data_IF_572796825296
#
_entry.id   IF_572796825296
#
_cell.length_a   1.000
_cell.length_b   1.000
_cell.length_c   1.000
_cell.angle_alpha   90.00
_cell.angle_beta   90.00
_cell.angle_gamma   90.00
#
_symmetry.space_group_name_H-M   'P 1'
#
loop_
_entity.id
_entity.type
_entity.pdbx_description
1 polymer ?
#
# COMPACT_ATOMS: atom_id res chain seq x y z
N UNK A 1 -14.13 12.70 5.98
CA UNK A 1 -12.87 11.46 6.73
C UNK A 1 -13.30 10.17 7.48
N UNK A 2 -14.59 9.77 8.00
CA UNK A 2 -14.95 8.57 7.52
C UNK A 2 -14.97 7.59 6.79
N UNK A 3 -15.61 8.12 5.08
CA UNK A 3 -15.15 7.16 3.98
C UNK A 3 -14.05 6.70 4.26
N UNK A 4 -12.84 7.62 4.28
CA UNK A 4 -11.46 7.38 3.54
C UNK A 4 -10.61 5.98 4.89
N UNK A 5 -11.28 6.03 6.16
CA UNK A 5 -11.08 4.85 7.13
C UNK A 5 -11.76 3.89 6.63
N UNK A 6 -12.79 4.05 6.25
CA UNK A 6 -13.74 2.73 5.89
C UNK A 6 -13.11 2.06 4.99
N UNK A 7 -12.55 2.90 3.65
CA UNK A 7 -11.68 2.28 2.64
C UNK A 7 -10.72 1.42 3.05
N UNK A 8 -10.44 2.61 3.85
CA UNK A 8 -8.66 1.66 4.31
C UNK A 8 -8.79 0.21 5.03
N UNK A 9 -9.92 0.26 5.42
CA UNK A 9 -9.93 -1.10 6.75
C UNK A 9 -10.44 -2.46 5.32
N UNK A 10 -11.28 -1.97 4.47
CA UNK A 10 -11.53 -2.89 3.34
C UNK A 10 -10.52 -3.07 2.61
N UNK A 11 -9.55 -2.78 2.22
CA UNK A 11 -8.24 -2.87 1.42
C UNK A 11 -7.37 -3.71 1.76
N UNK A 12 -7.29 -3.91 3.73
CA UNK A 12 -6.86 -4.59 4.20
C UNK A 12 -7.13 -5.78 4.57
N UNK A 13 -8.45 -6.11 4.14
CA UNK A 13 -9.13 -7.10 4.45
C UNK A 13 -8.61 -8.46 2.96
N UNK A 14 -8.62 -8.18 2.15
CA UNK A 14 -8.49 -8.87 0.69
C UNK A 14 -6.71 -8.72 0.37
N UNK A 15 -6.79 -9.67 0.11
CA UNK A 15 -4.67 -9.92 -0.20
C UNK A 15 -4.74 -9.46 -1.66
N UNK A 16 -3.85 -8.63 -1.98
CA UNK A 16 -3.10 -8.06 -3.44
C UNK A 16 -3.56 -8.75 -4.41
N UNK A 17 -3.38 -10.16 -4.13
CA UNK A 17 -3.75 -10.57 -5.80
C UNK A 17 -5.53 -10.89 -6.04
N UNK A 18 -6.21 -10.33 -5.01
CA UNK A 18 -7.60 -10.56 -5.18
C UNK A 18 -7.98 -9.50 -6.00
N UNK A 19 -7.13 -8.12 -5.94
CA UNK A 19 -7.60 -7.22 -6.55
C UNK A 19 -7.06 -7.24 -8.15
N UNK A 20 -6.44 -7.70 -8.42
CA UNK A 20 -5.43 -8.29 -9.88
C UNK A 20 -6.33 -9.24 -10.31
N UNK A 21 -6.98 -10.36 -9.74
CA UNK A 21 -8.02 -11.21 -10.30
C UNK A 21 -9.04 -10.53 -10.67
N UNK A 22 -9.61 -9.84 -9.79
CA UNK A 22 -10.61 -9.06 -10.31
C UNK A 22 -11.11 -7.90 -11.22
N UNK A 23 -9.77 -7.38 -11.38
CA UNK A 23 -9.45 -6.45 -12.68
C UNK A 23 -9.79 -7.41 -14.33
N UNK A 24 -8.89 -8.49 -14.07
CA UNK A 24 -9.05 -9.65 -15.17
C UNK A 24 -10.36 -9.91 -15.55
N UNK A 25 -11.19 -10.69 -14.83
CA UNK A 25 -12.32 -10.89 -14.67
C UNK A 25 -12.94 -10.08 -15.57
N UNK A 26 -13.18 -8.49 -14.99
CA UNK A 26 -13.79 -7.53 -15.28
C UNK A 26 -13.50 -7.31 -17.22
N UNK A 27 -12.37 -7.41 -17.18
CA UNK A 27 -12.10 -6.92 -18.37
C UNK A 27 -12.05 -7.99 -19.48
N UNK A 28 -12.33 -8.86 -19.24
CA UNK A 28 -12.99 -10.25 -20.23
C UNK A 28 -14.75 -10.09 -19.85
N UNK A 29 -15.52 -9.57 -18.53
CA UNK A 29 -16.69 -9.95 -18.89
C UNK A 29 -16.88 -8.48 -19.72
N UNK A 30 -16.11 -7.21 -19.87
CA UNK A 30 -16.44 -6.35 -20.57
C UNK A 30 -16.27 -6.40 -21.99
N UNK A 31 -14.92 -7.24 -22.43
CA UNK A 31 -14.89 -7.89 -24.06
C UNK A 31 -16.40 -8.61 -24.23
N UNK A 32 -16.87 -9.29 -23.48
CA UNK A 32 -17.78 -10.24 -24.03
C UNK A 32 -18.81 -9.24 -23.75
N UNK A 33 -19.25 -8.48 -23.28
CA UNK A 33 -20.55 -7.39 -23.09
C UNK A 33 -20.45 -6.45 -24.40
N UNK A 34 -19.04 -6.22 -24.86
CA UNK A 34 -18.79 -5.17 -25.92
C UNK A 34 -19.07 -6.21 -27.27
N UNK A 35 -18.63 -7.71 -27.55
CA UNK A 35 -19.06 -8.38 -28.58
C UNK A 35 -20.41 -8.53 -28.77
N UNK A 36 -21.33 -8.74 -27.76
CA UNK A 36 -22.60 -8.88 -27.36
C UNK A 36 -23.55 -7.69 -27.87
N UNK A 37 -22.47 -5.95 -27.96
CA UNK A 37 -23.46 -5.01 -27.95
C UNK A 37 -23.19 -4.92 -29.63
N UNK A 38 -21.85 -5.43 -30.31
CA UNK A 38 -21.48 -5.51 -31.82
C UNK A 38 -22.88 -6.44 -32.67
N UNK A 39 -23.06 -7.31 -32.04
CA UNK A 39 -24.22 -8.01 -32.09
C UNK A 39 -25.75 -8.04 -32.22
N UNK A 40 -26.10 -6.79 -30.94
CA UNK A 40 -27.10 -6.08 -30.97
C UNK A 40 -27.65 -5.50 -32.37
N UNK A 41 -28.63 -5.93 -33.03
CA UNK A 41 -29.87 -5.14 -34.03
C UNK A 41 -30.76 -4.51 -33.73
N UNK A 42 -30.72 -4.08 -31.74
CA UNK A 42 -31.48 -3.14 -32.09
C UNK A 42 -30.95 -1.82 -31.03
N UNK A 43 -31.66 -0.74 -31.79
CA UNK A 43 -30.88 0.79 -31.60
C UNK A 43 -30.68 1.42 -30.31
N UNK A 44 -31.90 0.86 -28.96
CA UNK A 44 -31.56 1.15 -27.86
C UNK A 44 -30.90 0.25 -26.78
N UNK A 45 -30.72 -0.86 -27.46
CA UNK A 45 -29.88 -1.81 -26.67
C UNK A 45 -28.44 -1.23 -26.81
N UNK A 46 -27.81 -0.96 -28.05
CA UNK A 46 -26.81 -0.35 -28.84
C UNK A 46 -26.31 0.51 -27.46
N UNK A 47 -27.38 1.47 -27.33
CA UNK A 47 -27.24 2.87 -26.59
C UNK A 47 -26.98 2.53 -25.00
N UNK A 48 -27.50 1.38 -24.54
CA UNK A 48 -27.56 0.95 -23.19
C UNK A 48 -25.78 0.44 -22.97
N UNK A 49 -25.38 -0.79 -24.29
CA UNK A 49 -24.05 -1.21 -24.25
C UNK A 49 -23.06 0.04 -24.04
N UNK A 50 -22.83 0.90 -25.24
CA UNK A 50 -22.59 2.21 -24.65
C UNK A 50 -22.38 2.72 -23.56
N UNK A 51 -23.00 3.28 -22.85
CA UNK A 51 -22.86 3.76 -21.46
C UNK A 51 -22.35 2.59 -20.52
N UNK A 52 -22.93 1.69 -20.66
CA UNK A 52 -22.38 0.66 -19.85
C UNK A 52 -20.76 0.36 -19.71
N UNK A 53 -20.00 0.06 -21.31
CA UNK A 53 -18.62 0.39 -21.42
C UNK A 53 -17.62 1.54 -20.87
N UNK A 54 -18.67 2.54 -21.23
CA UNK A 54 -17.99 3.64 -20.50
C UNK A 54 -17.57 4.01 -18.75
N UNK A 55 -18.31 3.46 -18.64
CA UNK A 55 -18.92 2.77 -16.78
C UNK A 55 -17.86 1.65 -16.51
N UNK A 56 -17.61 1.00 -17.12
CA UNK A 56 -16.62 0.13 -17.03
C UNK A 56 -15.04 0.60 -17.05
N UNK A 57 -14.88 1.01 -18.10
CA UNK A 57 -13.40 1.80 -18.64
C UNK A 57 -13.34 2.97 -17.35
N UNK A 58 -14.18 3.84 -16.62
CA UNK A 58 -13.59 4.30 -15.69
C UNK A 58 -13.64 3.73 -14.54
N UNK A 59 -14.26 2.63 -14.19
CA UNK A 59 -13.88 1.55 -13.26
C UNK A 59 -12.42 1.36 -12.75
N UNK A 60 -11.95 0.77 -14.13
CA UNK A 60 -10.88 -0.12 -14.62
C UNK A 60 -9.63 1.14 -14.30
N UNK A 61 -9.96 2.60 -15.08
CA UNK A 61 -8.82 3.79 -14.62
C UNK A 61 -8.79 4.09 -13.12
N UNK A 62 -10.05 3.76 -12.67
CA UNK A 62 -9.68 4.17 -11.10
C UNK A 62 -8.78 3.09 -10.47
N UNK A 63 -9.12 1.77 -10.66
CA UNK A 63 -8.28 0.50 -9.66
C UNK A 63 -7.23 0.81 -10.37
N UNK A 64 -6.49 0.69 -11.62
CA UNK A 64 -5.13 0.96 -11.99
C UNK A 64 -4.28 2.10 -10.98
N UNK A 65 -4.74 3.38 -11.24
CA UNK A 65 -4.89 4.21 -10.37
C UNK A 65 -3.80 4.05 -9.05
N UNK A 66 -5.81 3.28 -8.29
CA UNK A 66 -5.00 2.61 -6.82
C UNK A 66 -4.85 1.74 -6.80
N UNK A 67 -4.15 1.47 -7.93
CA UNK A 67 -2.82 -0.34 -8.24
C UNK A 67 -1.45 0.63 -7.93
N UNK A 68 -1.07 1.54 -8.60
CA UNK A 68 -0.33 2.45 -8.21
C UNK A 68 0.18 3.02 -7.04
N UNK A 69 -0.99 4.05 -6.70
CA UNK A 69 -0.59 4.55 -5.48
C UNK A 69 -0.70 2.99 -4.01
N UNK A 70 -1.03 2.04 -4.68
CA UNK A 70 -0.78 1.02 -3.77
C UNK A 70 1.14 0.56 -3.40
N UNK A 71 0.97 0.45 -4.43
CA UNK A 71 2.32 0.09 -4.92
C UNK A 71 3.44 0.74 -4.05
N UNK A 72 3.48 2.39 -4.19
CA UNK A 72 4.38 3.38 -3.29
C UNK A 72 4.25 3.10 -2.20
N UNK A 73 3.30 2.35 -1.47
CA UNK A 73 2.73 2.37 0.06
C UNK A 73 3.39 1.17 0.28
N UNK A 74 4.22 0.47 -0.47
CA UNK A 74 4.47 -1.41 0.04
C UNK A 74 5.69 -1.16 0.04
N UNK A 75 6.65 -0.43 -1.78
CA UNK A 75 7.72 -0.77 -2.10
C UNK A 75 8.80 0.71 -1.01
N UNK A 76 8.26 1.69 -0.58
CA UNK A 76 9.15 2.28 0.59
C UNK A 76 9.32 1.87 1.96
N UNK A 77 8.89 0.23 2.16
CA UNK A 77 9.86 -0.71 2.97
C UNK A 77 11.31 -0.25 3.70
N UNK A 78 12.11 0.43 3.33
CA UNK A 78 13.21 0.96 3.49
C UNK A 78 13.63 -0.02 4.52
N UNK A 79 14.24 -0.67 4.31
CA UNK A 79 15.28 -2.11 5.40
C UNK A 79 16.37 -1.17 5.83
N UNK A 80 16.72 -1.43 7.10
CA UNK A 80 18.17 -0.97 8.10
C UNK A 80 18.19 -1.96 8.62
N UNK A 81 19.81 -1.94 8.71
CA UNK A 81 20.52 -2.36 9.57
C UNK A 81 20.96 -1.93 10.75
N UNK A 82 20.97 -2.23 12.07
CA UNK A 82 21.73 -1.31 13.32
C UNK A 82 23.34 -2.16 13.00
N UNK A 83 23.81 -1.21 12.90
CA UNK A 83 25.61 -0.83 13.02
C UNK A 83 25.93 -0.58 14.53
N UNK A 84 25.79 0.25 14.99
CA UNK A 84 26.05 0.36 16.68
C UNK A 84 25.59 -0.80 17.18
N UNK A 85 26.73 -1.11 18.32
CA UNK A 85 27.02 -1.90 19.00
C UNK A 85 25.99 -2.45 20.23
N UNK A 86 25.00 -1.37 20.46
CA UNK A 86 23.90 -1.51 21.52
C UNK A 86 23.48 0.41 21.16
N UNK A 87 22.12 0.09 21.02
CA UNK A 87 21.52 1.46 20.72
C UNK A 87 19.92 1.08 21.73
N UNK A 88 19.83 2.48 22.10
CA UNK A 88 18.75 2.56 22.95
C UNK A 88 17.12 2.94 22.12
N UNK A 89 15.90 2.01 21.86
CA UNK A 89 15.24 2.54 20.83
C UNK A 89 14.01 3.20 21.82
N UNK A 90 13.60 4.27 21.54
CA UNK A 90 13.00 5.45 22.01
C UNK A 90 11.73 5.80 21.83
N UNK A 91 10.42 5.93 22.60
CA UNK A 91 9.20 6.08 22.40
C UNK A 91 8.84 7.61 21.63
N UNK A 92 9.76 8.19 21.55
CA UNK A 92 9.32 9.67 20.22
C UNK A 92 10.82 9.94 19.81
N UNK A 93 10.92 10.98 18.45
CA UNK A 93 11.77 11.54 17.88
C UNK A 93 12.86 12.40 18.92
N UNK A 94 12.99 12.33 20.15
CA UNK A 94 13.62 13.28 21.04
C UNK A 94 14.68 12.36 21.99
N UNK A 95 15.73 13.58 22.29
CA UNK A 95 16.66 12.65 23.28
C UNK A 95 16.08 12.52 24.81
N UNK A 96 15.42 13.00 24.90
CA UNK A 96 14.63 12.75 26.06
C UNK A 96 13.32 11.81 26.37
N UNK A 97 13.16 10.99 24.86
CA UNK A 97 12.44 10.42 24.46
C UNK A 97 12.45 9.12 25.78
N UNK A 98 11.30 8.01 25.95
CA UNK A 98 11.36 6.89 27.05
C UNK A 98 12.24 6.16 26.15
N UNK A 99 13.11 5.39 26.78
CA UNK A 99 13.53 3.96 26.24
C UNK A 99 12.55 2.92 26.63
N UNK A 100 12.10 2.21 25.41
CA UNK A 100 11.32 1.54 25.61
C UNK A 100 12.29 -0.72 25.30
N UNK A 101 13.38 -0.47 24.66
CA UNK A 101 13.89 -1.23 24.33
C UNK A 101 15.39 -1.35 23.81
N UNK A 102 16.51 -2.02 24.34
CA UNK A 102 18.07 -2.14 23.51
C UNK A 102 17.54 -3.09 22.42
N UNK A 103 18.61 -2.72 21.38
CA UNK A 103 18.93 -3.51 20.23
C UNK A 103 20.46 -3.24 19.74
N UNK A 104 20.20 -4.57 19.29
CA UNK A 104 22.26 -5.04 19.13
C UNK A 104 22.47 -4.74 17.57
N UNK A 105 23.36 -4.36 17.61
CA UNK A 105 24.24 -4.73 15.63
C UNK A 105 23.72 -6.18 14.59
N UNK A 106 23.61 -5.96 13.76
CA UNK A 106 22.97 -6.98 12.87
C UNK A 106 21.47 -7.19 12.96
N UNK A 107 20.81 -6.10 13.80
CA UNK A 107 19.18 -6.50 13.46
C UNK A 107 18.41 -5.77 12.50
N UNK A 108 17.86 -6.17 11.97
CA UNK A 108 17.48 -6.15 10.54
C UNK A 108 15.84 -5.29 11.26
N UNK A 109 15.85 -4.32 10.65
CA UNK A 109 14.48 -3.29 11.04
C UNK A 109 13.70 -3.14 9.68
N UNK A 110 12.89 -2.58 9.88
CA UNK A 110 11.81 -1.78 8.78
C UNK A 110 11.90 -0.22 8.89
N UNK A 111 12.22 0.53 8.16
CA UNK A 111 12.38 2.40 8.27
C UNK A 111 10.27 2.17 8.11
N UNK A 112 10.10 2.85 8.89
CA UNK A 112 8.64 3.12 8.57
C UNK A 112 8.30 4.63 8.40
N UNK A 113 9.06 5.68 8.66
CA UNK A 113 9.35 7.36 9.17
C UNK A 113 10.82 8.26 9.10
N UNK A 114 10.74 9.02 8.55
CA UNK A 114 11.94 9.84 8.67
C UNK A 114 11.43 11.39 9.29
N UNK A 115 11.71 11.61 10.75
CA UNK A 115 11.90 13.18 11.35
C UNK A 115 12.99 13.48 11.83
N UNK A 116 13.57 14.30 10.52
CA UNK A 116 14.87 15.41 11.13
C UNK A 116 15.85 14.53 11.07
N UNK A 117 16.59 14.05 12.19
CA UNK A 117 17.52 13.02 12.13
C UNK A 117 17.32 11.52 13.04
N UNK A 118 16.07 11.05 13.20
CA UNK A 118 15.46 10.34 13.75
C UNK A 118 14.72 9.53 12.69
N UNK A 119 14.63 7.92 12.84
CA UNK A 119 14.56 6.92 12.30
C UNK A 119 13.23 6.26 13.46
N UNK A 120 11.61 6.18 12.58
CA UNK A 120 10.72 5.38 13.23
C UNK A 120 10.81 3.86 12.79
N UNK A 121 10.92 2.72 13.53
CA UNK A 121 11.41 1.66 12.57
C UNK A 121 10.87 0.35 13.68
N UNK A 122 10.02 -0.28 12.89
CA UNK A 122 9.51 -1.53 13.06
C UNK A 122 10.46 -2.77 13.40
N UNK A 123 10.67 -3.36 14.21
CA UNK A 123 11.12 -5.11 14.24
C UNK A 123 10.58 -6.15 13.74
N UNK A 124 11.24 -7.25 13.70
CA UNK A 124 10.14 -8.66 13.34
C UNK A 124 8.99 -8.77 14.48
N UNK A 125 9.49 -8.69 15.80
CA UNK A 125 8.56 -8.60 16.95
C UNK A 125 7.12 -7.86 16.63
N UNK A 126 7.49 -6.86 15.62
CA UNK A 126 5.93 -5.99 15.60
C UNK A 126 6.17 -4.73 16.70
N UNK A 127 7.27 -4.49 17.86
CA UNK A 127 7.63 -3.21 18.15
C UNK A 127 8.13 -2.09 17.43
N UNK A 128 7.26 -1.27 17.88
CA UNK A 128 7.58 0.32 17.09
C UNK A 128 8.47 1.03 18.44
N UNK A 129 9.52 1.99 17.51
CA UNK A 129 10.58 3.34 17.93
C UNK A 129 11.49 4.17 17.34
N UNK A 130 11.88 4.89 17.61
CA UNK A 130 12.84 5.95 17.09
C UNK A 130 13.83 5.51 17.42
N UNK A 131 15.22 5.65 16.31
CA UNK A 131 16.41 5.55 16.68
C UNK A 131 16.87 6.78 15.69
N UNK A 132 18.46 6.83 16.16
CA UNK A 132 18.97 8.15 15.49
C UNK A 132 19.67 7.72 13.94
N UNK A 133 19.23 8.40 12.96
CA UNK A 133 19.79 8.12 11.61
C UNK A 133 20.83 7.30 11.39
N UNK A 134 21.82 8.25 12.56
CA UNK A 134 23.53 7.71 12.60
C UNK A 134 23.99 6.28 12.81
N UNK A 135 22.97 5.22 13.55
CA UNK A 135 23.16 4.11 14.06
C UNK A 135 22.94 3.00 13.53
N UNK A 136 22.12 3.26 12.29
CA UNK A 136 21.91 2.33 11.51
C UNK A 136 22.13 2.47 9.34
N UNK A 137 22.07 1.89 8.88
CA UNK A 137 22.16 2.09 7.48
C UNK A 137 21.21 1.68 6.58
N UNK A 138 20.65 2.09 5.68
CA UNK A 138 19.68 1.42 4.58
C UNK A 138 20.08 0.80 3.56
N UNK A 139 19.28 -0.30 3.43
CA UNK A 139 20.00 -1.52 2.13
C UNK A 139 18.95 -1.10 1.41
#
# INVERSE_FOLDING_TARGET
MLIFVWAKNLIKIFHFETWATISVIFSFLFLSLFTAFLLSNKIKMKKLFFFISVLFLIISLKSFIFAHYQNDMQINHKQAIIFAPSVEIKSEPSEMGTILFPLHEGTKVLVLDEENNWLEIKISDGRIGWIQKKDLEII
#
